data_IF_059042956300
#
_entry.id   IF_059042956300
#
_cell.length_a   1.000
_cell.length_b   1.000
_cell.length_c   1.000
_cell.angle_alpha   90.00
_cell.angle_beta   90.00
_cell.angle_gamma   90.00
#
_symmetry.space_group_name_H-M   'P 1'
#
loop_
_entity.id
_entity.type
_entity.pdbx_description
1 polymer ?
#
# COMPACT_ATOMS: atom_id res chain seq x y z
N UNK A 1 -4.39 -8.09 -2.37
CA UNK A 1 -3.16 -7.49 -2.28
C UNK A 1 -3.12 -6.97 -3.84
N UNK A 2 -2.38 -5.08 -4.06
CA UNK A 2 -1.89 -4.76 -4.94
C UNK A 2 -0.60 -4.47 -5.74
N UNK A 3 0.33 -4.82 -6.84
CA UNK A 3 1.35 -4.69 -7.33
C UNK A 3 1.84 -3.00 -7.68
N UNK A 4 2.01 -2.41 -6.84
CA UNK A 4 2.49 -1.17 -6.90
C UNK A 4 3.24 -0.63 -7.91
N UNK A 5 3.01 -0.13 -9.26
CA UNK A 5 4.84 0.26 -9.91
C UNK A 5 5.60 1.79 -9.25
N UNK A 6 6.55 2.01 -9.28
CA UNK A 6 7.07 2.98 -9.11
C UNK A 6 7.15 4.26 -9.23
N UNK A 7 6.76 5.18 -8.65
CA UNK A 7 6.20 6.99 -9.24
C UNK A 7 4.81 6.99 -8.83
N UNK A 8 4.20 5.84 -8.34
CA UNK A 8 2.88 6.11 -7.81
C UNK A 8 2.54 6.36 -6.54
N UNK A 9 1.95 7.10 -5.43
CA UNK A 9 1.88 7.04 -4.15
C UNK A 9 0.33 6.26 -3.36
N UNK A 10 0.68 5.98 -2.42
CA UNK A 10 -0.29 5.18 -2.00
C UNK A 10 -1.54 5.49 -1.24
N UNK A 11 -0.99 6.76 -0.68
CA UNK A 11 -2.46 7.89 -0.39
C UNK A 11 -2.43 9.05 -0.70
N UNK A 12 -3.64 9.81 -0.82
CA UNK A 12 -3.68 11.09 -1.14
C UNK A 12 -2.43 11.94 0.15
N UNK A 13 -1.64 12.65 -0.89
CA UNK A 13 -0.60 13.61 0.23
C UNK A 13 0.03 14.82 -0.66
N UNK A 14 0.34 15.47 -0.08
CA UNK A 14 0.63 16.93 -0.70
C UNK A 14 0.97 16.79 -1.82
N UNK A 15 0.41 17.41 -3.09
CA UNK A 15 0.85 17.56 -4.54
C UNK A 15 -0.21 16.45 -5.36
N UNK A 16 -0.27 14.95 -4.81
CA UNK A 16 -1.22 14.08 -5.27
C UNK A 16 -2.67 13.72 -4.66
N UNK A 17 -3.68 14.19 -4.92
CA UNK A 17 -4.93 14.27 -4.16
C UNK A 17 -6.28 13.08 -4.56
N UNK A 18 -6.01 13.03 -5.75
CA UNK A 18 -6.57 11.79 -6.95
C UNK A 18 -5.87 10.89 -7.72
N UNK A 19 -4.22 10.65 -7.38
CA UNK A 19 -2.98 10.09 -8.43
C UNK A 19 -3.01 9.18 -7.71
N UNK A 20 -3.12 8.59 -6.67
CA UNK A 20 -3.19 7.61 -5.89
C UNK A 20 -3.45 5.96 -5.79
N UNK A 21 -2.57 5.09 -5.47
CA UNK A 21 -3.25 3.41 -5.74
C UNK A 21 -4.56 3.49 -5.22
N UNK A 22 -5.14 4.18 -4.23
CA UNK A 22 -6.12 3.85 -3.38
C UNK A 22 -7.00 4.43 -4.17
N UNK A 23 -6.58 5.35 -5.13
CA UNK A 23 -8.07 6.21 -6.03
C UNK A 23 -7.75 5.37 -7.26
N UNK A 24 -6.84 5.12 -8.04
CA UNK A 24 -7.47 4.00 -9.10
C UNK A 24 -7.74 2.55 -8.30
N UNK A 25 -7.52 1.79 -7.04
CA UNK A 25 -8.26 0.47 -6.73
C UNK A 25 -10.02 1.18 -6.40
N UNK A 26 -9.98 2.29 -5.60
CA UNK A 26 -11.43 2.20 -5.67
C UNK A 26 -12.63 2.60 -6.98
N UNK A 27 -11.70 3.28 -8.11
CA UNK A 27 -12.36 3.20 -9.20
C UNK A 27 -12.35 2.02 -9.92
N UNK A 28 -12.00 0.98 -10.11
CA UNK A 28 -12.09 -0.22 -10.60
C UNK A 28 -12.37 -1.84 -9.80
N UNK A 29 -12.30 -1.06 -8.21
CA UNK A 29 -12.61 -2.22 -7.71
C UNK A 29 -14.20 -1.95 -6.15
N UNK A 30 -14.35 -0.81 -6.34
CA UNK A 30 -15.42 -0.44 -5.60
C UNK A 30 -16.05 0.39 -6.04
N UNK A 31 -17.02 -0.22 -6.55
CA UNK A 31 -18.06 0.96 -7.78
C UNK A 31 -19.53 0.96 -6.63
N UNK A 32 -19.43 -0.23 -5.56
CA UNK A 32 -19.95 -0.32 -4.75
C UNK A 32 -20.29 0.64 -3.74
N UNK A 33 -19.06 1.88 -4.00
CA UNK A 33 -18.64 2.54 -2.76
C UNK A 33 -18.39 1.69 -1.22
N UNK A 34 -17.40 0.80 -1.80
CA UNK A 34 -16.60 0.63 -0.28
C UNK A 34 -15.38 1.00 -0.07
N UNK A 35 -15.08 1.24 1.00
CA UNK A 35 -13.85 2.09 1.63
C UNK A 35 -12.55 1.07 1.72
N UNK A 36 -11.52 1.30 0.76
CA UNK A 36 -10.42 0.73 1.04
C UNK A 36 -9.31 0.88 1.88
N UNK A 37 -8.84 0.14 2.53
CA UNK A 37 -8.11 0.47 3.75
C UNK A 37 -6.75 0.03 3.35
N UNK A 38 -5.51 0.68 3.40
CA UNK A 38 -4.31 -0.14 3.12
C UNK A 38 -3.51 -0.32 4.34
N UNK A 39 -2.95 -1.48 4.28
CA UNK A 39 -2.52 -1.79 5.66
C UNK A 39 -1.13 -1.39 5.98
N UNK A 40 -0.28 -0.89 4.79
CA UNK A 40 0.78 -0.22 5.22
C UNK A 40 1.22 0.50 3.67
N UNK A 41 2.56 1.41 3.83
CA UNK A 41 2.59 1.77 2.22
C UNK A 41 4.14 1.54 1.69
N UNK A 42 4.53 1.51 0.76
CA UNK A 42 5.77 1.74 -0.04
C UNK A 42 6.12 3.46 -0.38
N UNK A 43 6.84 3.84 0.18
CA UNK A 43 7.36 5.24 -0.70
C UNK A 43 6.73 5.24 -2.16
N UNK A 44 7.12 6.71 -2.94
CA UNK A 44 6.25 6.86 -3.67
C UNK A 44 6.82 5.91 -5.31
N UNK A 45 8.37 6.59 -4.74
CA UNK A 45 9.20 5.65 -6.08
C UNK A 45 9.93 3.89 -5.59
N UNK A 46 9.31 3.34 -4.81
CA UNK A 46 9.14 2.17 -4.36
C UNK A 46 8.49 1.38 -5.18
N UNK A 47 8.29 0.03 -6.21
CA UNK A 47 7.92 -0.80 -6.41
C UNK A 47 7.43 -2.19 -5.60
N UNK A 48 6.13 -2.35 -6.01
CA UNK A 48 6.14 -4.01 -5.11
C UNK A 48 4.72 -4.16 -4.36
N UNK A 49 4.51 -5.06 -3.41
CA UNK A 49 3.09 -5.60 -2.75
C UNK A 49 2.88 -4.28 -1.81
N UNK A 50 1.42 -3.98 -2.03
CA UNK A 50 0.78 -3.17 -0.73
C UNK A 50 -0.89 -4.04 -0.69
N UNK A 51 -0.49 -4.52 0.52
CA UNK A 51 -2.16 -5.58 0.79
C UNK A 51 -2.65 -3.93 1.63
N UNK A 52 -3.96 -4.41 1.12
CA UNK A 52 -4.89 -3.73 0.85
C UNK A 52 -6.49 -4.57 1.19
N UNK A 53 -6.93 -3.88 2.43
CA UNK A 53 -8.11 -4.59 3.36
C UNK A 53 -9.45 -4.13 2.79
N UNK A 54 -10.76 -4.73 2.04
CA UNK A 54 -11.69 -4.24 2.32
C UNK A 54 -12.80 -3.88 3.38
N UNK A 55 -12.44 -4.17 4.74
CA UNK A 55 -13.19 -4.12 5.88
C UNK A 55 -12.27 -3.81 6.86
N UNK A 56 -12.79 -2.51 7.43
CA UNK A 56 -12.25 -2.10 8.76
C UNK A 56 -11.85 -3.18 9.77
N UNK A 57 -12.33 -4.30 9.92
CA UNK A 57 -12.20 -5.04 11.23
C UNK A 57 -10.62 -5.69 10.44
N UNK A 58 -10.53 -6.22 9.47
CA UNK A 58 -9.67 -6.78 8.74
C UNK A 58 -8.49 -5.51 9.01
N UNK A 59 -8.49 -4.69 8.45
CA UNK A 59 -7.43 -3.41 8.38
C UNK A 59 -7.03 -3.31 9.44
N UNK A 60 -7.84 -3.39 10.95
CA UNK A 60 -7.49 -3.23 11.90
C UNK A 60 -6.75 -4.28 12.65
N UNK A 61 -7.03 -5.57 12.29
CA UNK A 61 -6.46 -6.70 12.77
C UNK A 61 -4.80 -7.31 12.47
N UNK A 62 -4.85 -6.79 10.76
CA UNK A 62 -3.55 -6.91 9.55
C UNK A 62 -2.38 -5.50 10.21
N UNK A 63 -2.84 -4.23 10.26
CA UNK A 63 -2.07 -3.46 10.81
C UNK A 63 -1.73 -3.75 12.10
N UNK A 64 -2.56 -4.27 13.14
CA UNK A 64 -1.85 -4.98 14.62
C UNK A 64 -0.85 -5.80 14.37
N UNK A 65 -0.84 -6.78 13.45
CA UNK A 65 -0.06 -7.91 13.11
C UNK A 65 1.53 -7.42 12.39
N UNK A 66 1.05 -6.22 11.75
CA UNK A 66 2.37 -5.38 11.09
C UNK A 66 2.80 -4.75 11.53
N UNK A 67 2.41 -4.22 13.06
CA UNK A 67 3.30 -3.29 13.86
C UNK A 67 3.87 -4.17 15.14
N UNK A 68 3.19 -5.05 15.25
CA UNK A 68 3.67 -6.52 16.05
C UNK A 68 4.82 -7.16 15.16
N UNK A 69 5.63 -6.80 14.01
CA UNK A 69 6.66 -7.37 13.37
C UNK A 69 6.44 -8.89 13.18
N UNK A 70 4.38 -9.10 13.01
CA UNK A 70 4.17 -10.92 12.50
C UNK A 70 4.04 -10.75 11.40
N UNK A 71 4.84 -9.95 10.27
CA UNK A 71 4.44 -9.85 8.47
C UNK A 71 5.61 -10.17 8.25
N UNK A 72 6.15 -10.95 7.67
CA UNK A 72 7.79 -11.13 6.66
C UNK A 72 7.88 -9.50 5.81
N UNK A 73 8.31 -9.15 5.38
CA UNK A 73 8.63 -8.48 3.79
C UNK A 73 9.70 -8.39 3.53
N UNK A 74 10.01 -8.85 1.92
CA UNK A 74 11.22 -9.37 1.28
C UNK A 74 11.46 -7.92 0.55
N UNK A 75 12.58 -7.49 0.69
CA UNK A 75 12.87 -6.14 -0.60
C UNK A 75 13.90 -6.65 -1.42
N UNK A 76 13.67 -6.75 -2.92
CA UNK A 76 14.45 -6.89 -3.72
C UNK A 76 15.56 -5.21 -4.14
N UNK A 77 16.72 -5.13 -3.42
CA UNK A 77 17.49 -3.89 -3.81
C UNK A 77 18.49 -3.74 -4.23
N UNK A 78 19.03 -3.31 -5.39
CA UNK A 78 20.66 -2.73 -5.39
C UNK A 78 21.26 -2.04 -4.70
N UNK A 79 22.47 -2.30 -3.90
CA UNK A 79 22.70 -1.17 -2.81
C UNK A 79 24.46 -0.93 -3.51
N UNK A 80 25.36 -0.05 -3.36
CA UNK A 80 26.53 0.58 -3.67
C UNK A 80 27.09 0.84 -2.22
N UNK A 81 28.14 0.01 -2.39
CA UNK A 81 29.17 0.19 -1.46
C UNK A 81 29.93 -0.96 -0.83
N UNK A 82 30.72 -1.06 0.27
CA UNK A 82 31.54 -2.52 0.76
C UNK A 82 30.59 -2.70 1.81
N UNK A 83 29.92 -3.77 1.95
CA UNK A 83 29.20 -4.31 3.06
C UNK A 83 29.76 -5.89 3.92
#
# INVERSE_FOLDING_TARGET
MADKPAGLPVHPSRGHYGDTLLDFLRHNLSADGSTLHPVGRLDKDTAGIVMIARHRASAAALSSQLQNRQMEKTYLALAKGTF
#
